data_IF_986733079366
#
_entry.id   IF_986733079366
#
_cell.length_a   1.000
_cell.length_b   1.000
_cell.length_c   1.000
_cell.angle_alpha   90.00
_cell.angle_beta   90.00
_cell.angle_gamma   90.00
#
_symmetry.space_group_name_H-M   'P 1'
#
loop_
_entity.id
_entity.type
_entity.pdbx_description
1 polymer ?
#
# COMPACT_ATOMS: atom_id res chain seq x y z
N UNK A 1 22.38 29.33 -21.93
CA UNK A 1 21.53 29.49 -20.88
C UNK A 1 20.48 28.36 -21.09
N UNK A 2 21.01 27.09 -21.31
CA UNK A 2 20.47 26.23 -21.49
C UNK A 2 20.17 25.04 -21.04
N UNK A 3 20.89 24.82 -19.51
CA UNK A 3 21.33 24.05 -18.51
C UNK A 3 20.47 24.39 -17.57
N UNK A 4 19.77 25.62 -17.70
CA UNK A 4 18.94 25.41 -16.37
C UNK A 4 17.35 24.36 -16.89
N UNK A 5 17.33 24.60 -18.38
CA UNK A 5 16.27 23.55 -18.59
C UNK A 5 16.33 22.45 -18.42
N UNK A 6 17.62 21.83 -18.57
CA UNK A 6 17.58 20.14 -17.89
C UNK A 6 17.52 19.89 -16.54
N UNK A 7 18.01 20.95 -15.89
CA UNK A 7 17.75 20.96 -14.32
C UNK A 7 16.59 20.97 -13.30
N UNK A 8 15.17 21.22 -14.67
CA UNK A 8 14.27 21.27 -14.21
C UNK A 8 13.32 19.76 -14.33
N UNK A 9 14.01 19.18 -15.52
CA UNK A 9 13.53 17.53 -15.78
C UNK A 9 14.02 16.83 -14.88
N UNK A 10 14.99 17.09 -13.86
CA UNK A 10 15.75 16.28 -13.10
C UNK A 10 15.24 15.96 -11.68
N UNK A 11 14.07 17.04 -11.50
CA UNK A 11 13.63 17.58 -10.48
C UNK A 11 12.03 16.65 -10.07
N UNK A 12 11.62 16.76 -11.33
CA UNK A 12 10.27 16.60 -11.68
C UNK A 12 10.19 14.73 -11.60
N UNK A 13 11.04 14.00 -12.20
CA UNK A 13 11.09 12.61 -12.23
C UNK A 13 11.00 11.63 -10.76
N UNK A 14 11.18 12.29 -9.64
CA UNK A 14 11.37 11.43 -8.92
C UNK A 14 9.87 10.95 -8.17
N UNK A 15 8.98 11.87 -8.58
CA UNK A 15 7.58 11.92 -8.16
C UNK A 15 6.47 11.00 -8.41
N UNK A 16 6.99 10.36 -9.52
CA UNK A 16 5.86 9.37 -10.28
C UNK A 16 6.81 7.80 -9.55
N UNK A 17 6.44 7.68 -8.56
CA UNK A 17 6.90 6.49 -7.34
C UNK A 17 6.06 6.23 -7.01
N UNK A 18 5.64 4.87 -7.41
CA UNK A 18 4.39 3.79 -7.13
C UNK A 18 3.29 4.23 -6.77
N UNK A 19 2.38 4.90 -7.60
CA UNK A 19 0.69 4.71 -7.12
C UNK A 19 0.21 3.36 -7.21
N UNK A 20 0.07 2.19 -6.50
CA UNK A 20 -0.41 1.53 -6.19
C UNK A 20 -2.14 1.39 -6.84
N UNK A 21 -2.54 1.84 -7.32
CA UNK A 21 -3.76 1.66 -7.95
C UNK A 21 -4.55 0.19 -8.52
N UNK A 22 -3.43 -1.23 -7.89
CA UNK A 22 -3.89 -2.22 -7.94
C UNK A 22 -5.30 -2.73 -7.07
N UNK A 23 -6.20 -3.75 -7.53
CA UNK A 23 -7.01 -3.89 -6.93
C UNK A 23 -6.00 -5.01 -5.99
N UNK A 24 -6.59 -4.34 -4.30
CA UNK A 24 -6.12 -4.86 -3.40
C UNK A 24 -6.54 -6.74 -2.94
N UNK A 25 -5.81 -7.27 -2.72
CA UNK A 25 -5.74 -8.47 -2.85
C UNK A 25 -6.89 -9.09 -1.63
N UNK A 26 -7.80 -9.10 -2.05
CA UNK A 26 -8.89 -9.58 -0.84
C UNK A 26 -8.13 -10.94 0.12
N UNK A 27 -7.77 -10.75 1.09
CA UNK A 27 -7.43 -11.45 2.31
C UNK A 27 -8.34 -12.43 3.10
N UNK A 28 -9.72 -12.11 2.82
CA UNK A 28 -10.93 -12.67 3.47
C UNK A 28 -11.19 -12.05 4.75
N UNK A 29 -12.02 -12.04 5.75
CA UNK A 29 -12.55 -11.66 6.25
C UNK A 29 -12.38 -11.90 8.16
N UNK A 30 -12.04 -11.26 9.01
CA UNK A 30 -12.01 -11.28 10.40
C UNK A 30 -12.71 -10.65 11.32
N UNK A 31 -13.75 -11.33 11.88
CA UNK A 31 -15.38 -10.47 12.62
C UNK A 31 -15.52 -9.41 11.92
N UNK A 32 -15.96 -9.65 10.27
CA UNK A 32 -16.90 -9.02 9.47
C UNK A 32 -15.74 -7.72 9.11
N UNK A 33 -14.61 -7.86 9.34
CA UNK A 33 -13.96 -6.83 8.66
C UNK A 33 -12.76 -7.32 7.41
N UNK A 34 -12.78 -6.36 6.03
CA UNK A 34 -12.09 -6.88 5.11
C UNK A 34 -10.51 -6.93 6.00
N UNK A 35 -9.94 -7.89 5.13
CA UNK A 35 -8.42 -8.30 5.62
C UNK A 35 -7.45 -7.77 4.51
N UNK A 36 -6.40 -7.09 4.31
CA UNK A 36 -5.47 -6.70 3.26
C UNK A 36 -4.38 -7.15 3.16
N UNK A 37 -3.23 -7.28 2.40
CA UNK A 37 -2.46 -8.04 2.48
C UNK A 37 -1.46 -7.36 3.07
N UNK A 38 -0.30 -7.38 3.95
CA UNK A 38 0.74 -6.25 4.50
C UNK A 38 1.97 -6.74 3.73
N UNK A 39 3.13 -5.69 3.75
CA UNK A 39 4.04 -5.74 2.38
C UNK A 39 4.83 -6.91 3.14
N UNK A 40 4.70 -7.20 4.61
CA UNK A 40 5.88 -8.39 5.03
C UNK A 40 4.77 -10.01 4.61
N UNK A 41 3.87 -9.81 3.85
CA UNK A 41 3.16 -11.36 3.96
C UNK A 41 2.11 -11.62 4.81
N UNK A 42 1.85 -10.50 5.60
CA UNK A 42 1.01 -11.06 6.61
C UNK A 42 -0.24 -10.25 6.57
N UNK A 43 -1.18 -10.68 7.13
CA UNK A 43 -2.95 -9.77 6.58
C UNK A 43 -3.11 -9.03 8.02
N UNK A 44 -3.84 -7.74 7.68
CA UNK A 44 -4.50 -6.93 8.91
C UNK A 44 -5.69 -6.15 7.93
N UNK A 45 -6.38 -5.67 9.18
CA UNK A 45 -7.58 -4.56 8.94
C UNK A 45 -7.42 -3.97 9.18
N UNK A 46 -8.22 -2.72 8.91
CA UNK A 46 -8.27 -1.18 9.82
C UNK A 46 -9.07 -1.22 10.59
N UNK A 47 -8.87 -0.74 12.19
CA UNK A 47 -9.12 -0.67 13.50
C UNK A 47 -10.37 0.46 13.39
N UNK A 48 -11.46 0.96 14.20
CA UNK A 48 -12.02 2.05 14.55
C UNK A 48 -10.78 3.62 14.68
N UNK A 49 -9.76 3.18 15.22
CA UNK A 49 -8.98 4.50 15.42
C UNK A 49 -7.99 4.55 13.66
N UNK A 50 -8.50 3.94 13.14
CA UNK A 50 -7.88 4.25 11.61
C UNK A 50 -6.34 3.58 11.77
N UNK A 51 -6.29 2.53 11.96
CA UNK A 51 -4.82 1.72 12.66
C UNK A 51 -4.72 0.40 12.48
N UNK A 52 -3.71 -0.18 12.06
CA UNK A 52 -3.35 -1.37 10.83
C UNK A 52 -3.26 -2.42 12.32
N UNK A 53 -4.41 -3.72 12.01
CA UNK A 53 -3.99 -4.23 13.22
C UNK A 53 -4.40 -5.58 12.17
N UNK A 54 -3.12 -6.54 13.00
CA UNK A 54 -2.66 -7.80 12.44
C UNK A 54 -3.24 -8.88 12.84
N UNK A 55 -3.56 -9.56 12.46
CA UNK A 55 -4.57 -11.26 12.25
C UNK A 55 -3.31 -12.02 12.37
N UNK A 56 -3.66 -13.04 12.61
CA UNK A 56 -2.69 -14.91 12.61
C UNK A 56 -2.30 -14.89 10.94
N UNK A 57 -1.21 -14.99 10.27
CA UNK A 57 -1.55 -15.83 9.26
C UNK A 57 -1.90 -16.61 8.71
N UNK A 58 -2.80 -17.39 9.36
CA UNK A 58 -3.49 -18.65 8.92
C UNK A 58 -4.82 -18.34 9.26
N UNK A 59 -4.92 -16.58 9.04
CA UNK A 59 -6.39 -16.20 8.69
C UNK A 59 -6.39 -15.65 7.99
N UNK A 60 -5.10 -15.40 7.34
CA UNK A 60 -4.94 -15.10 5.11
C UNK A 60 -5.65 -15.47 4.48
N UNK A 61 -6.64 -15.59 3.54
CA UNK A 61 -6.70 -16.11 2.58
C UNK A 61 -6.47 -15.37 1.17
N UNK A 62 -5.48 -15.22 0.97
CA UNK A 62 -5.03 -14.74 0.06
C UNK A 62 -3.93 -15.59 -0.56
#
# INVERSE_FOLDING_TARGET
MRKLLFLFLIIVLPMLSCEDNGPQPDCGTHNGKQLYQGPRGGCYYINSNNNKTYVDRSECDC
#
